data_IF_039580340136
#
_entry.id   IF_039580340136
#
_cell.length_a   1.000
_cell.length_b   1.000
_cell.length_c   1.000
_cell.angle_alpha   90.00
_cell.angle_beta   90.00
_cell.angle_gamma   90.00
#
_symmetry.space_group_name_H-M   'P 1'
#
loop_
_entity.id
_entity.type
_entity.pdbx_description
1 polymer ?
#
# COMPACT_ATOMS: atom_id res chain seq x y z
N UNK A 1 15.19 -30.28 7.32
CA UNK A 1 13.88 -30.55 7.48
C UNK A 1 13.22 -29.55 7.72
N UNK A 2 13.03 -28.37 6.65
CA UNK A 2 12.21 -27.66 6.82
C UNK A 2 10.39 -28.00 6.91
N UNK A 3 9.93 -27.46 8.43
CA UNK A 3 8.68 -27.77 8.89
C UNK A 3 7.94 -26.85 7.75
N UNK A 4 7.10 -27.50 6.54
CA UNK A 4 6.29 -26.80 5.53
C UNK A 4 5.36 -26.11 6.65
N UNK A 5 5.29 -24.84 6.81
CA UNK A 5 4.22 -23.83 7.99
C UNK A 5 2.74 -24.02 7.09
N UNK A 6 1.91 -25.10 7.76
CA UNK A 6 0.40 -24.63 7.45
C UNK A 6 0.06 -23.42 6.57
N UNK A 7 -0.31 -23.61 5.27
CA UNK A 7 -0.90 -22.08 4.53
C UNK A 7 -2.37 -22.07 5.31
N UNK A 8 -2.67 -21.40 5.91
CA UNK A 8 -4.44 -21.14 6.26
C UNK A 8 -4.70 -20.41 5.10
N UNK A 9 -5.60 -20.98 4.81
CA UNK A 9 -6.76 -20.43 3.78
C UNK A 9 -8.23 -19.68 4.36
N UNK A 10 -8.41 -18.74 4.25
CA UNK A 10 -8.96 -18.04 4.81
C UNK A 10 -10.54 -17.41 3.79
N UNK A 11 -12.02 -18.05 3.69
CA UNK A 11 -12.98 -17.96 3.39
C UNK A 11 -14.36 -16.49 3.35
N UNK A 12 -13.36 -15.47 4.63
CA UNK A 12 -13.56 -14.31 4.69
C UNK A 12 -12.50 -12.98 4.10
N UNK A 13 -13.21 -12.18 3.94
CA UNK A 13 -12.30 -10.39 3.93
C UNK A 13 -11.78 -10.53 5.40
N UNK A 14 -10.37 -9.69 4.91
CA UNK A 14 -9.38 -9.52 6.37
C UNK A 14 -9.49 -8.13 5.91
N UNK A 15 -9.00 -7.45 7.09
CA UNK A 15 -8.29 -6.10 7.35
C UNK A 15 -7.02 -6.09 7.59
N UNK A 16 -5.85 -6.01 7.11
CA UNK A 16 -4.46 -5.44 7.30
C UNK A 16 -3.67 -4.09 7.14
N UNK A 17 -2.95 -3.88 7.69
CA UNK A 17 -2.10 -2.65 7.39
C UNK A 17 -0.60 -2.57 6.30
N UNK A 18 -1.25 -1.41 5.49
CA UNK A 18 -0.64 -1.49 4.40
C UNK A 18 0.30 0.02 4.16
N UNK A 19 1.69 0.15 3.54
CA UNK A 19 1.92 1.35 3.04
C UNK A 19 1.72 1.52 1.36
N UNK A 20 1.52 2.59 1.01
CA UNK A 20 1.78 3.25 -0.46
C UNK A 20 2.67 4.46 -0.54
N UNK A 21 2.40 4.25 -1.82
CA UNK A 21 3.07 5.71 -2.31
C UNK A 21 1.82 6.42 -2.81
N UNK A 22 2.30 7.38 -2.85
CA UNK A 22 1.16 8.63 -3.41
C UNK A 22 1.95 9.05 -4.83
N UNK A 23 1.33 8.69 -6.28
CA UNK A 23 2.10 8.71 -7.11
C UNK A 23 1.55 10.10 -7.71
N UNK A 24 1.95 11.17 -8.71
CA UNK A 24 1.48 11.77 -10.05
C UNK A 24 1.27 11.21 -11.11
N UNK A 25 0.20 10.56 -11.86
CA UNK A 25 -0.16 10.25 -12.86
C UNK A 25 -0.86 11.53 -13.97
N UNK A 26 -1.12 11.04 -15.25
CA UNK A 26 -2.30 11.94 -15.74
C UNK A 26 -3.67 11.95 -15.34
N UNK A 27 -3.64 11.09 -14.87
CA UNK A 27 -5.20 11.20 -14.17
C UNK A 27 -5.21 11.76 -12.74
N UNK A 28 -4.05 12.73 -12.42
CA UNK A 28 -3.96 13.26 -10.97
C UNK A 28 -3.43 12.05 -10.03
N UNK A 29 -3.08 12.08 -8.65
CA UNK A 29 -2.39 12.09 -7.92
C UNK A 29 -3.45 10.13 -7.72
N UNK A 30 -2.66 9.18 -7.43
CA UNK A 30 -2.98 7.55 -7.02
C UNK A 30 -2.41 7.16 -6.24
N UNK A 31 -2.97 5.91 -5.37
CA UNK A 31 -2.42 5.46 -4.57
C UNK A 31 -1.13 4.38 -5.54
N UNK A 32 0.06 4.05 -5.18
CA UNK A 32 1.08 3.01 -6.10
C UNK A 32 1.46 2.34 -4.76
N UNK A 33 1.99 0.77 -5.45
CA UNK A 33 2.48 0.14 -4.88
C UNK A 33 4.36 0.47 -3.95
N UNK A 34 4.62 0.45 -3.28
CA UNK A 34 5.63 0.67 -2.74
C UNK A 34 7.39 -0.41 -3.01
N UNK A 35 6.71 -1.33 -3.91
CA UNK A 35 7.88 -2.20 -4.43
C UNK A 35 7.69 -2.78 -5.65
N UNK A 36 5.87 -2.33 -6.48
CA UNK A 36 6.11 -2.29 -7.83
C UNK A 36 5.69 -1.17 -8.21
N UNK A 37 5.84 -0.75 -9.69
CA UNK A 37 5.35 -0.11 -10.48
C UNK A 37 3.94 -0.60 -10.92
N UNK A 38 2.97 -0.25 -9.55
CA UNK A 38 1.19 -0.04 -10.17
C UNK A 38 0.61 0.56 -9.21
N UNK A 39 -0.08 1.47 -10.22
CA UNK A 39 -1.24 2.45 -9.42
C UNK A 39 -2.34 1.63 -9.36
N UNK A 40 -2.93 2.29 -8.11
CA UNK A 40 -4.27 1.16 -7.84
C UNK A 40 -5.20 2.77 -8.06
N UNK A 41 -6.19 1.90 -9.08
CA UNK A 41 -7.53 2.65 -9.62
C UNK A 41 -8.32 3.35 -8.45
N UNK A 42 -8.94 4.04 -8.24
CA UNK A 42 -9.83 4.73 -7.49
C UNK A 42 -11.51 4.24 -7.91
N UNK A 43 -12.05 3.62 -6.96
CA UNK A 43 -13.93 3.25 -6.85
C UNK A 43 -13.51 2.13 -7.37
N UNK A 44 -12.41 0.95 -7.44
CA UNK A 44 -12.72 -0.57 -7.87
C UNK A 44 -11.10 -1.44 -7.05
N UNK A 45 -11.62 -2.82 -7.39
CA UNK A 45 -10.32 -3.57 -6.25
C UNK A 45 -8.82 -3.74 -7.48
N UNK A 46 -8.37 -4.38 -6.97
CA UNK A 46 -7.16 -4.33 -7.75
C UNK A 46 -7.40 -5.99 -7.77
N UNK A 47 -6.30 -6.53 -8.47
CA UNK A 47 -6.45 -7.96 -8.77
C UNK A 47 -5.14 -8.25 -8.47
N UNK A 48 -4.43 -9.40 -7.81
CA UNK A 48 -2.89 -9.51 -7.77
C UNK A 48 -2.99 -10.53 -9.25
N UNK A 49 -1.39 -10.46 -9.89
CA UNK A 49 -1.18 -11.33 -10.63
C UNK A 49 0.57 -11.93 -10.32
N UNK A 50 0.63 -12.99 -10.84
CA UNK A 50 1.83 -13.49 -10.68
C UNK A 50 2.96 -12.99 -11.96
N UNK A 51 3.79 -12.23 -11.14
CA UNK A 51 4.82 -11.63 -12.05
C UNK A 51 5.75 -12.61 -11.88
N UNK A 52 6.23 -13.56 -11.72
CA UNK A 52 7.43 -14.66 -11.61
C UNK A 52 7.92 -14.70 -13.25
N UNK A 53 6.65 -14.92 -13.99
CA UNK A 53 7.25 -15.30 -15.10
C UNK A 53 7.69 -13.93 -16.51
N UNK A 54 7.90 -12.98 -15.60
CA UNK A 54 8.22 -11.71 -16.40
C UNK A 54 9.76 -11.35 -16.54
N UNK A 55 10.62 -12.01 -15.20
CA UNK A 55 12.18 -12.31 -15.64
C UNK A 55 12.34 -13.18 -16.68
N UNK A 56 13.10 -12.57 -17.85
CA UNK A 56 13.72 -13.37 -18.75
C UNK A 56 14.81 -14.32 -18.73
N UNK A 57 15.38 -14.14 -17.26
CA UNK A 57 16.25 -15.04 -16.85
C UNK A 57 16.03 -16.17 -15.61
N UNK A 58 14.50 -15.83 -15.20
CA UNK A 58 14.18 -16.52 -14.31
C UNK A 58 13.35 -17.90 -15.01
N UNK A 59 13.74 -18.92 -14.13
CA UNK A 59 12.85 -19.84 -14.64
C UNK A 59 11.20 -19.90 -14.52
N UNK A 60 10.44 -20.33 -15.60
CA UNK A 60 8.90 -20.48 -15.79
C UNK A 60 8.92 -21.10 -15.25
N UNK A 61 7.66 -20.17 -13.79
CA UNK A 61 7.09 -20.90 -12.76
C UNK A 61 5.81 -21.74 -13.20
N UNK A 62 5.17 -22.56 -12.72
CA UNK A 62 4.42 -23.45 -13.20
C UNK A 62 2.82 -22.27 -12.72
N UNK A 63 2.45 -22.42 -14.14
CA UNK A 63 0.96 -21.70 -13.30
C UNK A 63 0.78 -22.31 -12.14
N UNK A 64 -0.21 -21.13 -11.46
CA UNK A 64 -0.55 -21.73 -9.90
C UNK A 64 -2.03 -20.42 -9.65
N UNK A 65 -2.36 -20.52 -8.68
CA UNK A 65 -3.30 -19.74 -8.24
C UNK A 65 -2.87 -18.71 -7.23
N UNK A 66 -3.68 -17.66 -7.13
CA UNK A 66 -2.77 -16.16 -6.21
C UNK A 66 -3.69 -16.33 -5.52
N UNK A 67 -2.86 -15.75 -4.38
CA UNK A 67 -1.26 -15.81 -3.91
C UNK A 67 -1.44 -17.64 -4.04
N UNK A 68 0.14 -18.11 -4.83
CA UNK A 68 0.60 -19.18 -4.67
C UNK A 68 1.69 -19.78 -3.42
N UNK A 69 1.50 -21.05 -2.86
CA UNK A 69 2.01 -21.64 -1.78
C UNK A 69 3.35 -21.42 -1.85
N UNK A 70 4.05 -22.06 -2.83
CA UNK A 70 5.64 -21.91 -3.14
C UNK A 70 5.86 -20.28 -3.52
N UNK A 71 5.32 -19.05 -3.49
CA UNK A 71 5.01 -17.99 -4.29
C UNK A 71 4.76 -16.89 -3.79
N UNK A 72 5.97 -15.87 -3.68
CA UNK A 72 5.73 -14.61 -2.95
C UNK A 72 4.99 -13.38 -3.26
N UNK A 73 3.65 -14.33 -4.17
CA UNK A 73 2.66 -13.29 -5.50
C UNK A 73 1.40 -12.73 -4.31
N UNK A 74 0.49 -12.19 -4.79
CA UNK A 74 -0.16 -11.66 -4.32
C UNK A 74 -0.35 -10.47 -3.69
N UNK A 75 -1.13 -9.53 -3.25
CA UNK A 75 -1.60 -8.38 -2.41
C UNK A 75 -1.46 -8.44 -0.57
N UNK A 76 0.02 -8.22 -0.33
CA UNK A 76 0.27 -7.93 1.16
C UNK A 76 -0.07 -7.24 2.11
N UNK A 77 -0.82 -7.54 3.41
CA UNK A 77 -1.03 -6.67 4.46
C UNK A 77 -0.28 -7.33 5.72
N UNK A 78 0.18 -6.38 6.35
CA UNK A 78 0.96 -6.86 7.44
C UNK A 78 -0.33 -6.81 8.69
N UNK A 79 -0.07 -7.53 9.96
CA UNK A 79 -0.95 -7.54 10.98
C UNK A 79 -0.93 -6.33 11.93
N UNK A 80 0.54 -5.77 11.85
CA UNK A 80 0.61 -4.82 12.85
C UNK A 80 0.78 -3.27 11.78
N UNK A 81 0.55 -2.36 12.30
CA UNK A 81 1.05 -0.82 11.96
C UNK A 81 2.39 -0.51 12.01
N UNK A 82 2.94 -1.42 12.93
CA UNK A 82 4.48 -1.19 12.67
C UNK A 82 5.06 -1.53 11.65
N UNK A 83 4.94 -3.23 10.99
CA UNK A 83 5.63 -3.62 10.30
C UNK A 83 5.24 -2.96 9.11
N UNK A 84 3.99 -2.23 8.72
CA UNK A 84 3.68 -1.71 7.64
C UNK A 84 4.57 -0.20 7.40
N UNK A 85 4.73 0.38 8.60
CA UNK A 85 5.24 1.70 8.68
C UNK A 85 6.52 1.81 8.48
N UNK A 86 7.26 0.45 8.72
CA UNK A 86 8.78 0.26 7.96
C UNK A 86 8.69 0.87 6.61
N UNK A 87 7.62 0.22 5.74
CA UNK A 87 7.44 0.68 4.03
C UNK A 87 7.12 2.26 4.17
N UNK A 88 7.47 2.83 4.59
CA UNK A 88 6.66 4.08 4.37
C UNK A 88 8.28 5.39 4.55
N UNK A 89 9.49 4.25 4.84
CA UNK A 89 10.50 5.26 4.77
C UNK A 89 11.20 4.11 3.68
N UNK A 90 12.45 4.58 3.02
CA UNK A 90 13.27 4.31 1.74
C UNK A 90 12.93 5.49 0.60
N UNK A 91 13.49 4.92 -0.65
CA UNK A 91 14.14 6.08 -1.44
C UNK A 91 12.98 5.83 -2.32
N UNK A 92 12.77 7.58 -2.56
CA UNK A 92 11.47 7.17 -2.91
C UNK A 92 11.77 7.75 -4.91
N UNK A 93 10.95 6.87 -5.76
CA UNK A 93 10.84 6.92 -6.86
C UNK A 93 10.42 7.96 -7.80
N UNK A 94 11.09 8.31 -9.17
CA UNK A 94 10.79 9.61 -9.58
C UNK A 94 8.86 10.06 -9.84
N UNK A 95 8.13 10.68 -9.21
CA UNK A 95 7.02 10.96 -9.41
C UNK A 95 6.50 10.73 -7.68
N UNK A 96 6.83 10.13 -7.08
CA UNK A 96 6.04 10.11 -5.70
C UNK A 96 6.36 11.39 -4.73
N UNK A 97 5.03 11.79 -5.03
CA UNK A 97 4.66 12.40 -4.00
C UNK A 97 4.77 12.33 -2.50
N UNK A 98 4.37 11.72 -1.64
CA UNK A 98 4.81 10.58 -0.70
C UNK A 98 4.53 9.60 0.07
N UNK A 99 4.71 9.32 1.17
CA UNK A 99 4.65 7.89 1.69
C UNK A 99 3.45 7.66 2.40
N UNK A 100 2.45 6.98 2.64
CA UNK A 100 1.18 6.71 3.19
C UNK A 100 0.91 5.74 4.02
N UNK A 101 0.21 5.28 4.90
CA UNK A 101 0.28 4.18 6.02
C UNK A 101 -1.47 3.82 5.72
N UNK A 102 -2.11 3.08 5.85
CA UNK A 102 -3.49 3.01 5.93
C UNK A 102 -4.12 1.59 6.28
N UNK A 103 -4.83 1.44 6.16
CA UNK A 103 -5.64 0.15 6.26
C UNK A 103 -5.99 -0.79 4.95
N UNK A 104 -6.15 -1.70 4.62
CA UNK A 104 -6.31 -2.85 3.68
C UNK A 104 -7.29 -3.47 3.45
N UNK A 105 -8.48 -3.87 2.56
CA UNK A 105 -9.49 -5.07 2.96
C UNK A 105 -9.00 -6.11 1.73
N UNK A 106 -8.57 -7.24 2.06
CA UNK A 106 -7.81 -8.55 1.42
C UNK A 106 -9.15 -9.62 1.43
N UNK A 107 -9.39 -10.03 -0.07
CA UNK A 107 -10.58 -11.15 0.00
C UNK A 107 -9.88 -12.10 -1.34
N UNK A 108 -10.79 -12.85 -1.72
CA UNK A 108 -10.98 -13.75 -2.78
C UNK A 108 -10.31 -14.80 -2.09
N UNK A 109 -9.00 -15.61 -2.83
CA UNK A 109 -7.89 -16.36 -2.24
C UNK A 109 -7.20 -15.79 -1.03
N UNK A 110 -7.29 -15.96 -0.18
CA UNK A 110 -6.94 -15.26 1.34
C UNK A 110 -5.57 -16.08 2.08
N UNK A 111 -4.61 -16.15 1.89
CA UNK A 111 -3.21 -16.62 2.41
C UNK A 111 -3.05 -15.75 4.07
N UNK A 112 -3.12 -16.93 5.32
CA UNK A 112 -2.30 -15.92 6.13
C UNK A 112 -0.81 -16.58 6.27
N UNK A 113 -0.39 -15.40 6.45
CA UNK A 113 1.53 -15.17 6.65
C UNK A 113 1.44 -15.43 7.92
N UNK A 114 3.18 -14.89 8.68
CA UNK A 114 3.69 -15.00 9.86
C UNK A 114 3.39 -13.35 10.66
N UNK A 115 3.46 -12.88 9.63
CA UNK A 115 3.52 -11.31 9.44
C UNK A 115 2.20 -10.55 9.38
N UNK A 116 1.52 -11.00 8.24
CA UNK A 116 -0.21 -10.24 7.89
C UNK A 116 -0.75 -11.79 7.15
N UNK A 117 -1.11 -11.21 6.17
CA UNK A 117 -1.90 -11.92 5.07
C UNK A 117 -1.78 -11.21 3.71
N UNK A 118 -1.77 -12.62 2.43
CA UNK A 118 -1.59 -11.98 1.03
C UNK A 118 -2.87 -12.38 0.32
N UNK A 119 -3.48 -11.90 -0.66
CA UNK A 119 -4.70 -12.17 -1.63
C UNK A 119 -4.75 -11.69 -2.78
N UNK A 120 -5.75 -12.26 -3.41
CA UNK A 120 -5.72 -12.05 -4.66
C UNK A 120 -6.77 -10.85 -4.70
N UNK A 121 -7.25 -10.36 -3.96
CA UNK A 121 -7.98 -9.22 -4.55
C UNK A 121 -7.73 -8.31 -2.97
N UNK A 122 -7.19 -6.65 -3.12
CA UNK A 122 -7.58 -5.82 -2.36
C UNK A 122 -8.31 -4.47 -2.65
N UNK A 123 -8.88 -3.86 -1.65
CA UNK A 123 -8.78 -2.39 -1.56
C UNK A 123 -8.39 -1.57 -0.22
N UNK A 124 -7.84 -0.61 -0.67
CA UNK A 124 -8.39 0.41 0.50
C UNK A 124 -9.58 0.13 1.49
N UNK A 125 -9.03 0.48 3.09
CA UNK A 125 -10.36 0.77 3.76
C UNK A 125 -10.08 1.86 4.22
N UNK A 126 -9.17 2.59 4.73
CA UNK A 126 -8.96 3.72 5.71
C UNK A 126 -7.20 4.10 4.90
N UNK A 127 -7.19 5.52 4.92
CA UNK A 127 -6.19 5.96 4.36
C UNK A 127 -5.57 7.03 5.89
N UNK A 128 -4.26 7.43 6.12
CA UNK A 128 -3.96 8.10 6.95
C UNK A 128 -2.97 8.76 5.79
N UNK A 129 -3.23 10.08 5.56
CA UNK A 129 -2.00 11.19 4.94
C UNK A 129 -1.55 12.52 6.14
N UNK A 130 -0.80 13.02 5.15
CA UNK A 130 0.20 14.00 5.73
C UNK A 130 -0.72 15.62 6.00
N UNK A 131 -1.42 15.66 4.75
CA UNK A 131 -2.39 17.36 4.75
C UNK A 131 -3.36 16.89 4.12
N UNK A 132 -4.63 17.94 3.79
CA UNK A 132 -5.75 17.95 3.47
C UNK A 132 -5.33 18.38 1.46
N UNK A 133 -4.65 18.34 1.11
CA UNK A 133 -4.68 18.39 -0.20
C UNK A 133 -4.55 16.69 -0.72
N UNK A 134 -3.62 16.24 -0.07
CA UNK A 134 -3.30 14.90 0.13
C UNK A 134 -4.68 14.12 0.15
N UNK A 135 -5.32 14.50 1.17
CA UNK A 135 -6.96 13.84 0.82
C UNK A 135 -7.68 14.25 0.19
N UNK A 136 -7.71 15.48 0.12
CA UNK A 136 -8.66 15.79 -0.95
C UNK A 136 -8.28 14.87 -2.59
N UNK A 137 -7.40 14.74 -2.97
CA UNK A 137 -6.50 13.93 -4.05
C UNK A 137 -6.90 12.74 -3.92
N UNK A 138 -6.77 12.34 -3.48
CA UNK A 138 -7.73 10.98 -3.13
C UNK A 138 -9.16 10.55 -2.28
N UNK A 139 -9.53 11.41 -2.40
CA UNK A 139 -11.27 11.58 -1.97
C UNK A 139 -11.91 10.56 -2.70
N UNK A 140 -11.42 10.40 -4.13
CA UNK A 140 -12.09 9.37 -5.28
C UNK A 140 -12.29 7.69 -4.90
N UNK A 141 -11.27 7.42 -3.80
CA UNK A 141 -11.21 6.30 -3.43
C UNK A 141 -12.29 5.76 -2.65
N UNK A 142 -13.15 7.09 -2.10
CA UNK A 142 -14.77 6.42 -1.29
C UNK A 142 -14.15 5.99 -0.26
N UNK A 143 -13.10 6.08 0.52
CA UNK A 143 -12.68 5.14 1.88
C UNK A 143 -12.61 6.58 2.93
N UNK A 144 -12.65 6.39 4.36
CA UNK A 144 -12.24 7.27 5.26
C UNK A 144 -10.38 7.64 5.28
N UNK A 145 -10.39 8.80 5.14
CA UNK A 145 -8.83 9.65 4.71
C UNK A 145 -9.16 10.55 6.99
N UNK A 146 -7.86 10.09 7.05
CA UNK A 146 -7.43 11.00 8.49
C UNK A 146 -6.33 11.40 8.15
N UNK A 147 -6.43 12.55 8.20
CA UNK A 147 -5.23 13.81 7.57
C UNK A 147 -4.35 13.81 9.53
N UNK A 148 -3.20 14.05 9.36
CA UNK A 148 -2.76 14.17 10.58
C UNK A 148 -2.40 15.74 10.74
N UNK A 149 -2.94 16.74 9.91
CA UNK A 149 -2.56 17.98 9.87
C UNK A 149 -4.08 18.58 10.43
N UNK A 150 -5.10 17.69 10.52
CA UNK A 150 -6.24 17.98 11.10
C UNK A 150 -6.60 17.84 12.76
N UNK A 151 -5.30 17.96 13.36
CA UNK A 151 -4.48 18.15 14.94
C UNK A 151 -5.94 19.11 15.61
N UNK A 152 -6.86 18.89 16.05
CA UNK A 152 -8.18 19.03 16.96
C UNK A 152 -8.83 20.01 16.53
N UNK A 153 -9.91 19.77 15.98
CA UNK A 153 -10.89 20.05 16.37
C UNK A 153 -12.13 18.70 15.67
N UNK A 154 -12.67 18.72 17.13
CA UNK A 154 -13.96 17.79 17.25
C UNK A 154 -14.81 17.08 15.86
N UNK A 155 -14.25 15.97 15.72
CA UNK A 155 -15.28 15.02 14.91
C UNK A 155 -15.15 13.64 15.89
N UNK A 156 -16.07 12.62 16.36
CA UNK A 156 -15.97 11.70 16.85
C UNK A 156 -14.96 10.64 16.87
N UNK A 157 -13.98 10.48 15.69
CA UNK A 157 -13.86 9.38 14.98
C UNK A 157 -12.07 9.56 14.59
N UNK A 158 -11.49 11.04 15.54
CA UNK A 158 -9.99 10.79 15.15
C UNK A 158 -8.89 10.77 16.47
N UNK A 159 -8.82 9.21 16.12
CA UNK A 159 -7.95 8.56 17.24
C UNK A 159 -6.73 9.10 16.73
N UNK A 160 -5.84 10.04 17.28
CA UNK A 160 -4.10 10.27 16.91
C UNK A 160 -3.33 9.15 16.74
N UNK A 161 -2.97 8.54 15.78
CA UNK A 161 -1.03 8.01 15.90
C UNK A 161 -0.38 9.09 15.54
N UNK A 162 0.11 9.17 16.41
CA UNK A 162 1.53 9.80 16.33
C UNK A 162 2.70 9.69 15.02
N UNK A 163 2.34 10.14 13.97
CA UNK A 163 3.41 10.16 12.98
C UNK A 163 3.91 11.19 12.70
N UNK A 164 5.17 10.81 13.35
CA UNK A 164 5.61 12.35 12.77
C UNK A 164 6.51 12.04 11.59
N UNK A 165 5.59 12.41 10.45
CA UNK A 165 6.39 13.26 9.34
C UNK A 165 7.11 14.18 9.46
N UNK A 166 8.43 14.06 9.44
CA UNK A 166 9.39 15.48 8.63
C UNK A 166 9.14 16.10 7.54
N UNK A 167 8.28 16.92 7.33
CA UNK A 167 8.37 17.54 5.79
C UNK A 167 10.33 17.70 5.29
N UNK A 168 10.05 17.24 4.17
CA UNK A 168 11.41 18.16 3.22
C UNK A 168 10.89 18.89 2.47
N UNK A 169 11.19 19.78 3.05
CA UNK A 169 11.62 21.51 2.21
C UNK A 169 12.57 20.84 1.41
N UNK A 170 11.78 20.73 -0.37
CA UNK A 170 12.47 21.12 -1.44
C UNK A 170 13.15 22.67 -1.48
N UNK A 171 14.31 22.94 -0.82
CA UNK A 171 14.58 23.73 -1.46
C UNK A 171 15.16 24.16 -3.17
N UNK A 172 14.37 24.47 -4.19
CA UNK A 172 14.77 25.15 -5.26
C UNK A 172 15.96 25.94 -5.26
N UNK A 173 16.92 25.18 -5.76
CA UNK A 173 18.16 26.13 -6.55
C UNK A 173 17.94 26.42 -7.60
N UNK A 174 17.58 27.72 -8.24
CA UNK A 174 17.66 28.01 -9.13
C UNK A 174 18.64 28.01 -9.84
N UNK A 175 19.27 27.25 -10.64
CA UNK A 175 20.63 27.61 -11.11
C UNK A 175 20.59 28.85 -12.42
N UNK A 176 21.03 30.06 -12.52
CA UNK A 176 20.87 30.96 -13.38
C UNK A 176 21.78 30.72 -14.39
N UNK A 177 21.96 30.65 -15.58
CA UNK A 177 23.10 30.47 -16.80
C UNK A 177 23.54 31.72 -16.76
N UNK A 178 24.53 31.14 -16.64
CA UNK A 178 26.28 32.39 -17.46
C UNK A 178 26.80 31.66 -18.89
#
# INVERSE_FOLDING_TARGET
METGRAIRELSVPVTGWRAWTVVETHAGLRLGSVLHDLAWPSGRAVVAECRLGEDPFAVPAAPHPVPGAGCNCGFHAARDSSDALSYTRGRDEPGTVCRILGEVTLWGHVVQTESGWRASHAYPSRLYVPDLDIAAALAGYGVDISCAACGSRSSPTCTAMPLRFAPRSRIWRTASPT
#
